data_IF_622278685131
#
_entry.id   IF_622278685131
#
_cell.length_a   1.000
_cell.length_b   1.000
_cell.length_c   1.000
_cell.angle_alpha   90.00
_cell.angle_beta   90.00
_cell.angle_gamma   90.00
#
_symmetry.space_group_name_H-M   'P 1'
#
loop_
_entity.id
_entity.type
_entity.pdbx_description
1 polymer ?
#
# COMPACT_ATOMS: atom_id res chain seq x y z
N UNK A 1 -23.29 2.48 -5.87
CA UNK A 1 -21.97 1.41 -5.89
C UNK A 1 -22.24 0.43 -4.67
N UNK A 2 -22.84 -0.95 -5.20
CA UNK A 2 -22.72 -2.11 -4.42
C UNK A 2 -21.33 -2.14 -3.78
N UNK A 3 -21.73 -2.27 -2.28
CA UNK A 3 -20.78 -2.55 -1.56
C UNK A 3 -20.70 -4.53 -1.81
N UNK A 4 -18.73 -4.77 -2.04
CA UNK A 4 -19.07 -6.03 -1.77
C UNK A 4 -19.18 -6.58 -0.74
N UNK A 5 -19.50 -8.08 -0.61
CA UNK A 5 -20.15 -9.16 0.54
C UNK A 5 -19.09 -9.01 1.05
N UNK A 6 -17.68 -8.77 0.38
CA UNK A 6 -16.63 -9.78 1.25
C UNK A 6 -16.46 -9.05 2.38
N UNK A 7 -15.57 -10.43 3.33
CA UNK A 7 -14.74 -9.45 3.95
C UNK A 7 -13.42 -8.77 3.88
N UNK A 8 -13.37 -7.53 4.87
CA UNK A 8 -12.24 -7.04 4.96
C UNK A 8 -11.18 -7.74 4.14
N UNK A 9 -10.31 -7.07 3.07
CA UNK A 9 -8.71 -7.60 2.47
C UNK A 9 -9.28 -8.82 1.29
N UNK A 10 -10.85 -9.23 1.17
CA UNK A 10 -10.80 -10.33 0.31
C UNK A 10 -11.15 -9.64 -1.39
N UNK A 11 -11.48 -8.54 -1.34
CA UNK A 11 -11.24 -7.68 -2.58
C UNK A 11 -10.05 -8.05 -3.34
N UNK A 12 -9.03 -7.76 -2.37
CA UNK A 12 -7.48 -7.99 -2.71
C UNK A 12 -7.21 -9.16 -3.58
N UNK A 13 -7.64 -10.22 -2.97
CA UNK A 13 -7.69 -12.30 -3.78
C UNK A 13 -8.46 -11.82 -4.82
N UNK A 14 -9.97 -11.48 -4.62
CA UNK A 14 -10.11 -11.68 -6.66
C UNK A 14 -9.56 -10.61 -7.46
N UNK A 15 -8.93 -9.50 -7.00
CA UNK A 15 -8.52 -8.27 -7.86
C UNK A 15 -6.91 -9.70 -8.09
N UNK A 16 -6.29 -10.19 -7.57
CA UNK A 16 -5.40 -10.77 -7.83
C UNK A 16 -5.69 -12.18 -9.20
N UNK A 17 -6.53 -13.18 -8.64
CA UNK A 17 -7.26 -13.69 -9.57
C UNK A 17 -7.19 -13.35 -10.66
N UNK A 18 -8.14 -12.05 -11.06
CA UNK A 18 -8.52 -11.92 -12.03
C UNK A 18 -6.99 -11.31 -12.90
N UNK A 19 -6.40 -10.50 -12.15
CA UNK A 19 -5.47 -9.64 -12.54
C UNK A 19 -4.29 -10.79 -13.54
N UNK A 20 -4.14 -11.99 -12.58
CA UNK A 20 -3.23 -13.55 -13.34
C UNK A 20 -4.62 -14.13 -14.79
N UNK A 21 -5.44 -13.73 -14.67
CA UNK A 21 -6.05 -13.83 -16.32
C UNK A 21 -5.53 -13.56 -17.58
N UNK A 22 -4.97 -12.01 -17.38
CA UNK A 22 -4.75 -11.10 -17.99
C UNK A 22 -3.30 -11.89 -18.72
N UNK A 23 -3.33 -12.38 -19.80
CA UNK A 23 -2.29 -12.98 -21.10
C UNK A 23 -1.27 -11.84 -21.56
N UNK A 24 0.36 -12.34 -20.81
CA UNK A 24 1.44 -11.87 -21.20
C UNK A 24 1.92 -10.73 -20.23
N UNK A 25 1.44 -10.85 -19.44
CA UNK A 25 1.50 -9.99 -18.19
C UNK A 25 2.06 -10.18 -16.80
N UNK A 26 2.83 -9.58 -16.33
CA UNK A 26 3.25 -9.91 -15.16
C UNK A 26 2.46 -9.02 -14.28
N UNK A 27 2.29 -10.10 -12.76
CA UNK A 27 1.14 -9.35 -12.06
C UNK A 27 1.92 -9.74 -10.44
N UNK A 28 1.66 -8.83 -9.96
CA UNK A 28 2.02 -8.44 -8.17
C UNK A 28 0.90 -7.45 -7.31
N UNK A 29 0.76 -7.90 -6.25
CA UNK A 29 0.28 -6.81 -5.30
C UNK A 29 1.43 -5.67 -5.08
N UNK A 30 0.93 -4.70 -5.14
CA UNK A 30 1.75 -3.56 -4.63
C UNK A 30 0.90 -2.75 -3.51
N UNK A 31 2.20 -3.03 -2.15
CA UNK A 31 1.76 -2.61 -1.47
C UNK A 31 2.49 -2.21 -0.40
N UNK A 32 2.90 -1.30 0.39
CA UNK A 32 4.05 -1.27 1.77
C UNK A 32 3.42 -2.14 2.90
N UNK A 33 4.31 -3.35 3.60
CA UNK A 33 3.87 -3.45 4.60
C UNK A 33 3.18 -2.76 5.36
N UNK A 34 2.57 -2.78 6.84
CA UNK A 34 1.69 -1.70 7.41
C UNK A 34 2.71 -1.57 8.78
N UNK A 35 3.84 -2.63 9.21
CA UNK A 35 4.40 -2.02 10.07
C UNK A 35 5.80 -1.15 9.87
N UNK A 36 5.97 -0.96 9.01
CA UNK A 36 6.75 -0.33 7.98
C UNK A 36 6.39 1.32 7.92
N UNK A 37 5.02 1.14 7.55
CA UNK A 37 4.33 2.32 7.68
C UNK A 37 3.67 3.08 8.89
N UNK A 38 3.71 2.17 9.88
CA UNK A 38 2.95 2.66 11.41
C UNK A 38 4.56 3.18 12.16
N UNK A 39 5.53 2.36 11.34
CA UNK A 39 7.00 2.69 12.52
C UNK A 39 7.42 3.83 12.48
N UNK A 40 7.33 4.83 10.99
CA UNK A 40 7.38 5.14 9.67
C UNK A 40 6.84 6.54 10.95
N UNK A 41 5.36 6.28 11.23
CA UNK A 41 4.24 7.06 11.40
C UNK A 41 4.87 7.47 13.40
N UNK A 42 4.91 6.64 13.40
CA UNK A 42 5.66 6.91 15.10
C UNK A 42 6.62 7.77 15.51
N UNK A 43 7.74 7.21 13.95
CA UNK A 43 9.36 8.00 14.62
C UNK A 43 8.84 9.36 14.24
N UNK A 44 7.56 10.10 13.66
CA UNK A 44 7.89 11.03 13.21
C UNK A 44 6.40 12.00 14.18
N UNK A 45 5.93 11.27 14.99
CA UNK A 45 5.29 12.06 15.91
C UNK A 45 6.43 12.05 17.21
N UNK A 46 5.72 13.31 17.84
CA UNK A 46 6.46 13.57 19.16
C UNK A 46 5.65 13.22 20.00
N UNK A 47 6.21 12.91 21.70
CA UNK A 47 5.46 12.41 22.54
C UNK A 47 4.45 12.62 23.12
N UNK A 48 3.97 14.15 22.85
CA UNK A 48 2.91 14.18 22.97
C UNK A 48 1.81 14.08 22.54
N UNK A 49 2.10 14.26 20.80
CA UNK A 49 1.15 13.53 19.84
C UNK A 49 0.87 12.13 19.56
N UNK A 50 2.02 11.07 20.53
CA UNK A 50 2.07 9.86 20.62
C UNK A 50 0.47 9.53 21.50
N UNK A 51 1.03 10.41 22.45
CA UNK A 51 0.18 10.33 24.25
C UNK A 51 -1.63 10.06 23.33
N UNK A 52 -1.71 11.63 22.61
CA UNK A 52 -3.15 12.51 21.92
C UNK A 52 -3.58 11.18 21.34
N UNK A 53 -2.56 10.51 20.24
CA UNK A 53 -2.98 9.37 19.45
C UNK A 53 -3.81 8.64 20.26
N UNK A 54 -2.84 7.97 21.28
CA UNK A 54 -3.57 6.73 22.40
C UNK A 54 -4.60 7.19 22.88
N UNK A 55 -5.36 8.37 23.50
CA UNK A 55 -6.32 8.80 24.07
C UNK A 55 -7.23 8.62 23.22
N UNK A 56 -7.00 9.29 21.55
CA UNK A 56 -8.37 9.36 20.39
C UNK A 56 -8.67 7.73 20.62
N UNK A 57 -7.39 7.02 20.02
CA UNK A 57 -7.93 5.17 19.94
C UNK A 57 -8.74 5.13 21.28
N UNK A 58 -8.34 4.85 22.10
CA UNK A 58 -9.19 4.90 23.44
C UNK A 58 -10.17 5.25 23.92
N UNK A 59 -10.66 6.63 24.02
CA UNK A 59 -12.03 6.89 23.31
C UNK A 59 -12.42 6.24 22.38
N UNK A 60 -12.06 6.20 21.10
CA UNK A 60 -13.38 5.59 20.20
C UNK A 60 -13.56 4.07 20.09
N UNK A 61 -12.27 3.15 21.48
CA UNK A 61 -12.46 2.07 21.37
C UNK A 61 -12.70 1.39 23.02
N UNK A 62 -14.01 1.98 23.58
CA UNK A 62 -14.14 1.44 24.48
C UNK A 62 -14.57 0.16 25.08
N UNK A 63 -14.26 -0.61 23.76
CA UNK A 63 -14.95 -2.35 23.68
C UNK A 63 -13.26 -3.13 22.73
N UNK A 64 -13.03 -2.65 22.47
CA UNK A 64 -11.67 -3.12 21.54
C UNK A 64 -10.11 -3.49 22.21
N UNK A 65 -9.70 -5.31 22.07
CA UNK A 65 -9.15 -5.18 22.61
C UNK A 65 -7.34 -5.35 21.35
N UNK A 66 -8.28 -4.78 20.16
CA UNK A 66 -7.63 -4.99 18.78
C UNK A 66 -6.35 -3.58 19.02
N UNK A 67 -6.25 -2.36 19.71
CA UNK A 67 -5.68 -1.16 20.52
C UNK A 67 -4.48 -1.77 20.83
N UNK A 68 -4.33 -2.64 21.91
CA UNK A 68 -3.70 -3.24 23.32
C UNK A 68 -2.70 -4.12 22.13
N UNK A 69 -2.99 -4.88 20.56
CA UNK A 69 -2.33 -5.28 19.90
C UNK A 69 -1.37 -4.60 18.89
N UNK A 70 -1.69 -3.09 18.55
CA UNK A 70 -1.52 -2.17 17.68
C UNK A 70 -0.32 -1.91 18.77
N UNK A 71 0.03 -1.70 19.99
CA UNK A 71 1.30 -1.44 20.57
C UNK A 71 2.47 -2.45 20.85
N UNK A 72 1.80 -3.58 21.09
CA UNK A 72 2.50 -4.79 21.88
C UNK A 72 3.09 -6.10 21.34
N UNK A 73 2.79 -5.72 19.68
CA UNK A 73 3.49 -6.64 18.53
C UNK A 73 2.72 -7.80 18.07
N UNK A 74 1.90 -7.45 17.52
CA UNK A 74 1.28 -8.31 16.27
C UNK A 74 0.43 -7.35 15.08
N UNK A 75 1.37 -7.44 13.93
CA UNK A 75 1.58 -6.63 12.99
C UNK A 75 -0.07 -7.40 11.90
N UNK A 76 -1.03 -7.97 12.23
CA UNK A 76 -1.82 -8.19 11.14
C UNK A 76 -2.87 -7.72 10.49
N UNK A 77 -3.70 -6.75 11.72
CA UNK A 77 -4.64 -5.96 11.08
C UNK A 77 -4.56 -5.25 11.34
N UNK A 78 -4.21 -3.79 10.98
CA UNK A 78 -4.44 -2.60 10.96
C UNK A 78 -5.31 -2.04 9.65
N UNK A 79 -6.69 -1.87 10.34
CA UNK A 79 -7.34 -0.75 8.58
C UNK A 79 -7.19 0.46 9.01
N UNK A 80 -6.78 0.95 8.04
CA UNK A 80 -7.58 2.58 7.86
C UNK A 80 -8.23 2.69 8.28
N UNK A 81 -9.54 1.90 8.30
CA UNK A 81 -10.98 2.41 9.36
C UNK A 81 -10.88 2.39 10.42
N UNK A 82 -9.65 1.62 10.78
CA UNK A 82 -9.47 2.12 12.49
C UNK A 82 -8.87 3.08 12.79
N UNK A 83 -8.67 4.17 12.22
CA UNK A 83 -7.84 5.71 12.15
C UNK A 83 -9.31 6.24 11.99
N UNK A 84 -10.15 6.95 12.99
CA UNK A 84 -10.63 8.25 12.92
C UNK A 84 -10.93 8.80 12.02
N UNK A 85 -11.54 10.07 11.15
CA UNK A 85 -11.13 11.01 10.58
C UNK A 85 -10.63 12.39 11.14
N UNK A 86 -10.38 12.15 12.67
CA UNK A 86 -10.45 13.31 14.01
C UNK A 86 -8.98 12.88 14.36
N UNK A 87 -8.50 12.19 13.57
CA UNK A 87 -6.87 11.65 13.75
C UNK A 87 -6.28 12.30 12.55
N UNK A 88 -6.92 12.24 11.32
CA UNK A 88 -6.18 12.55 10.31
C UNK A 88 -5.97 14.27 10.02
N UNK A 89 -6.75 15.15 10.91
CA UNK A 89 -7.17 16.68 10.94
C UNK A 89 -6.22 16.71 12.24
N UNK A 90 -6.36 16.35 13.45
CA UNK A 90 -5.16 16.32 14.61
C UNK A 90 -3.79 15.94 14.22
N UNK A 91 -3.05 15.29 13.82
CA UNK A 91 -2.10 14.87 13.02
C UNK A 91 -1.74 15.18 11.56
N UNK A 92 -0.99 16.40 10.68
CA UNK A 92 -0.90 16.55 9.98
C UNK A 92 0.48 15.44 8.63
N UNK A 93 0.87 14.79 9.88
CA UNK A 93 2.07 13.97 9.22
C UNK A 93 1.41 12.50 8.93
N UNK A 94 0.67 12.18 9.68
CA UNK A 94 -0.45 10.54 9.26
C UNK A 94 -0.84 10.40 8.25
N UNK A 95 -1.60 12.05 7.17
CA UNK A 95 -2.27 11.65 5.66
C UNK A 95 -0.84 11.25 5.12
N UNK A 96 0.06 12.54 5.33
CA UNK A 96 1.74 12.31 4.42
C UNK A 96 1.82 10.86 4.40
N UNK A 97 2.16 10.01 5.92
CA UNK A 97 3.15 8.86 5.89
C UNK A 97 2.63 7.77 5.41
N UNK A 98 0.65 7.56 5.75
CA UNK A 98 -0.08 6.82 5.52
C UNK A 98 -0.53 6.76 4.05
N UNK A 99 -0.79 8.05 3.33
CA UNK A 99 -0.98 7.76 1.84
C UNK A 99 0.20 8.45 0.84
N UNK A 100 0.93 10.10 1.48
CA UNK A 100 1.84 9.69 0.25
C UNK A 100 2.99 9.00 0.45
N UNK A 101 3.67 8.52 1.55
CA UNK A 101 5.13 7.95 1.50
C UNK A 101 4.56 6.69 0.55
N UNK A 102 3.31 6.00 1.37
CA UNK A 102 2.85 4.99 1.04
C UNK A 102 2.62 5.12 -0.85
N UNK A 103 2.01 5.88 -1.40
CA UNK A 103 2.08 6.24 -2.70
C UNK A 103 3.11 6.25 -3.63
N UNK A 104 4.52 7.03 -3.13
CA UNK A 104 5.74 6.90 -3.49
C UNK A 104 6.19 5.68 -3.32
N UNK A 105 6.17 4.61 -2.24
CA UNK A 105 6.69 3.52 -2.14
C UNK A 105 6.35 2.59 -3.20
N UNK A 106 5.11 2.70 -3.41
CA UNK A 106 4.06 1.66 -4.62
C UNK A 106 4.71 2.18 -5.68
N UNK A 107 4.63 3.84 -6.26
CA UNK A 107 5.10 3.74 -7.38
C UNK A 107 7.00 3.57 -7.63
N UNK A 108 7.27 3.70 -6.27
CA UNK A 108 9.01 3.03 -6.85
C UNK A 108 9.18 1.64 -7.06
N UNK A 109 8.13 1.02 -6.33
CA UNK A 109 8.44 -0.80 -6.47
C UNK A 109 8.06 -1.21 -7.79
N UNK A 110 6.70 -0.32 -8.24
CA UNK A 110 6.27 -0.46 -9.61
C UNK A 110 7.56 -0.22 -10.60
N UNK A 111 8.02 0.71 -10.60
CA UNK A 111 9.20 1.05 -11.45
C UNK A 111 10.22 -0.02 -11.72
N UNK A 112 10.58 -0.41 -10.05
CA UNK A 112 11.76 -1.58 -10.20
C UNK A 112 11.09 -2.65 -10.52
N UNK A 113 10.60 -2.87 -10.27
CA UNK A 113 9.56 -4.40 -11.45
C UNK A 113 9.83 -4.46 -12.66
N UNK A 114 9.05 -2.89 -12.73
CA UNK A 114 9.32 -2.99 -14.78
C UNK A 114 10.65 -2.49 -14.83
N UNK A 115 11.68 -2.27 -14.49
CA UNK A 115 12.84 -1.95 -14.89
C UNK A 115 13.89 -3.34 -15.08
N UNK A 116 13.47 -4.20 -13.75
CA UNK A 116 14.24 -5.79 -14.05
C UNK A 116 13.30 -6.44 -15.10
N UNK A 117 12.42 -6.39 -15.36
CA UNK A 117 11.60 -7.04 -16.27
C UNK A 117 11.75 -7.21 -17.81
N UNK A 118 12.23 -5.58 -17.63
CA UNK A 118 12.56 -4.88 -18.71
C UNK A 118 13.94 -5.39 -19.69
N UNK A 119 15.19 -5.26 -18.74
CA UNK A 119 16.05 -5.67 -18.55
C UNK A 119 16.55 -7.19 -18.73
N UNK A 120 15.36 -8.54 -18.26
CA UNK A 120 15.83 -9.86 -18.31
C UNK A 120 15.03 -9.81 -19.81
N UNK A 121 14.19 -9.05 -20.37
CA UNK A 121 13.25 -9.53 -21.84
C UNK A 121 14.57 -9.01 -22.99
N UNK A 122 15.01 -7.48 -22.80
CA UNK A 122 16.10 -6.58 -23.25
C UNK A 122 17.01 -7.75 -23.81
N UNK A 123 17.77 -8.43 -22.92
CA UNK A 123 18.94 -9.14 -23.20
C UNK A 123 18.14 -10.47 -23.67
N UNK A 124 17.25 -11.27 -23.53
CA UNK A 124 16.83 -12.51 -24.67
C UNK A 124 16.80 -12.13 -25.79
N UNK A 125 15.91 -10.55 -26.28
CA UNK A 125 15.60 -10.19 -27.59
C UNK A 125 16.85 -9.72 -28.48
N UNK A 126 17.99 -9.65 -27.35
CA UNK A 126 19.54 -8.93 -28.66
C UNK A 126 20.32 -10.56 -28.28
N UNK A 127 19.89 -11.77 -27.58
CA UNK A 127 20.56 -13.20 -27.30
C UNK A 127 20.09 -13.83 -28.79
N UNK A 128 18.67 -13.82 -28.99
CA UNK A 128 17.72 -14.43 -29.65
C UNK A 128 17.56 -13.79 -31.13
N UNK A 129 18.30 -12.40 -31.38
CA UNK A 129 17.90 -11.61 -32.60
C UNK A 129 17.07 -11.24 -33.28
N UNK A 130 15.57 -10.95 -32.05
CA UNK A 130 14.44 -11.06 -31.96
C UNK A 130 13.59 -10.02 -31.73
N UNK A 131 12.71 -9.03 -31.95
CA UNK A 131 12.29 -8.46 -31.88
C UNK A 131 12.09 -8.27 -30.22
N UNK A 132 11.89 -7.36 -29.55
CA UNK A 132 11.48 -7.86 -28.25
C UNK A 132 9.69 -7.55 -28.04
N UNK A 133 8.94 -8.70 -27.25
CA UNK A 133 7.56 -8.10 -27.13
C UNK A 133 7.45 -7.22 -26.18
N UNK A 134 6.17 -6.81 -26.43
CA UNK A 134 5.45 -5.56 -25.43
C UNK A 134 5.51 -6.13 -23.77
N UNK A 135 5.90 -5.27 -23.20
CA UNK A 135 6.05 -5.63 -21.26
C UNK A 135 4.64 -5.36 -20.56
N UNK A 136 3.86 -5.88 -20.21
CA UNK A 136 2.72 -5.78 -19.66
C UNK A 136 2.72 -6.03 -18.24
N UNK A 137 2.76 -4.94 -17.24
CA UNK A 137 2.67 -5.54 -15.61
C UNK A 137 1.62 -5.39 -15.18
N UNK A 138 0.59 -5.83 -14.61
CA UNK A 138 -0.35 -5.69 -13.73
C UNK A 138 -0.24 -5.58 -12.15
N UNK A 139 -0.47 -4.24 -11.66
CA UNK A 139 -0.46 -4.50 -10.45
C UNK A 139 -1.93 -4.28 -9.42
N UNK A 140 -1.92 -4.59 -8.41
CA UNK A 140 -3.41 -4.86 -7.21
C UNK A 140 -3.02 -3.87 -6.46
N UNK A 141 -3.72 -2.56 -6.46
CA UNK A 141 -3.39 -1.56 -5.49
C UNK A 141 -5.21 -1.01 -4.72
N UNK A 142 -4.99 -0.60 -3.61
CA UNK A 142 -5.96 0.01 -3.42
C UNK A 142 -6.38 1.05 -3.95
N UNK A 143 -8.13 1.44 -3.97
CA UNK A 143 -8.71 2.41 -5.03
C UNK A 143 -7.75 4.32 -4.53
N UNK A 144 -7.99 4.59 -3.10
CA UNK A 144 -7.41 5.22 -2.65
C UNK A 144 -5.53 5.83 -2.95
N UNK A 145 -4.83 5.20 -3.63
CA UNK A 145 -3.84 4.84 -3.87
C UNK A 145 -3.29 5.40 -5.21
N UNK A 146 -4.16 4.75 -6.25
CA UNK A 146 -4.12 4.82 -8.31
C UNK A 146 -3.98 6.36 -8.20
N UNK A 147 -4.66 7.83 -7.64
CA UNK A 147 -4.15 9.01 -7.93
C UNK A 147 -2.61 9.59 -7.50
N UNK A 148 -2.13 9.14 -6.72
CA UNK A 148 -0.81 9.28 -6.30
C UNK A 148 0.18 8.60 -7.21
N UNK A 149 -0.30 7.39 -7.37
CA UNK A 149 0.52 6.22 -7.55
C UNK A 149 0.53 6.84 -9.26
N UNK A 150 0.03 7.34 -10.02
CA UNK A 150 -0.02 8.28 -11.35
C UNK A 150 0.85 9.56 -11.22
N UNK A 151 0.52 9.82 -9.96
CA UNK A 151 1.63 11.15 -9.52
C UNK A 151 3.30 11.27 -9.82
N UNK A 152 3.76 10.06 -9.05
CA UNK A 152 4.74 9.62 -8.61
C UNK A 152 5.69 8.75 -9.47
N UNK A 153 4.60 7.94 -10.29
CA UNK A 153 5.58 6.89 -11.13
C UNK A 153 6.04 7.70 -12.44
N UNK A 154 7.42 7.16 -13.16
CA UNK A 154 8.37 7.50 -13.49
C UNK A 154 8.51 9.42 -13.50
N UNK A 155 8.28 9.53 -12.25
CA UNK A 155 9.00 11.16 -11.68
C UNK A 155 10.22 11.37 -10.81
N UNK A 156 10.40 12.05 -11.17
CA UNK A 156 12.55 12.35 -10.09
C UNK A 156 11.76 12.60 -9.20
#
# INVERSE_FOLDING_TARGET
MKRSKLCPGGEFNVAQEEGRKIRNSSFGFCDRNIEITLNRLYKKLTFWEKLKLLKDIFYFNNEDERVKKLFHNTSNYINFDDFPPLSWENFPFFKKIMVGERDQYMSTFLLQKYNKIFEEKAKVSIEEEKNMRALNIVAVVGYGHISGIKNYFGKK
#
